data_IF_157330734005
#
_entry.id   IF_157330734005
#
_cell.length_a   1.000
_cell.length_b   1.000
_cell.length_c   1.000
_cell.angle_alpha   90.00
_cell.angle_beta   90.00
_cell.angle_gamma   90.00
#
_symmetry.space_group_name_H-M   'P 1'
#
loop_
_entity.id
_entity.type
_entity.pdbx_description
1 polymer ?
#
# COMPACT_ATOMS: atom_id res chain seq x y z
N UNK A 1 -0.41 -23.52 7.99
CA UNK A 1 -1.81 -23.41 7.43
C UNK A 1 -1.12 -22.92 6.16
N UNK A 2 -1.44 -23.61 4.58
CA UNK A 2 -1.14 -22.37 3.93
C UNK A 2 -2.14 -20.94 3.70
N UNK A 3 -2.10 -20.28 3.46
CA UNK A 3 -1.76 -18.48 3.23
C UNK A 3 -2.65 -18.39 2.49
N UNK A 4 -4.24 -17.60 2.85
CA UNK A 4 -5.24 -17.00 1.71
C UNK A 4 -5.09 -15.62 1.83
N UNK A 5 -4.24 -15.36 0.61
CA UNK A 5 -4.06 -13.22 0.54
C UNK A 5 -5.24 -13.27 -0.58
N UNK A 6 -5.79 -12.25 0.10
CA UNK A 6 -6.83 -11.36 -0.71
C UNK A 6 -6.37 -10.34 -1.40
N UNK A 7 -6.00 -10.10 -2.57
CA UNK A 7 -5.27 -8.84 -3.10
C UNK A 7 -6.13 -8.09 -3.64
N UNK A 8 -6.17 -6.83 -3.06
CA UNK A 8 -7.20 -5.66 -2.93
C UNK A 8 -6.94 -4.57 -3.84
N UNK A 9 -7.79 -4.37 -5.06
CA UNK A 9 -7.32 -3.26 -5.52
C UNK A 9 -8.07 -2.34 -6.04
N UNK A 10 -8.24 -1.35 -5.27
CA UNK A 10 -9.51 -0.33 -5.16
C UNK A 10 -8.99 0.66 -6.51
N UNK A 11 -9.68 0.98 -7.44
CA UNK A 11 -9.31 1.58 -9.03
C UNK A 11 -11.09 2.43 -9.02
N UNK A 12 -10.54 3.46 -9.87
CA UNK A 12 -11.45 4.17 -10.94
C UNK A 12 -11.96 3.53 -11.91
N UNK A 13 -12.05 4.06 -12.94
CA UNK A 13 -12.72 3.36 -14.34
C UNK A 13 -11.32 2.93 -15.36
N UNK A 14 -10.15 2.83 -14.70
CA UNK A 14 -8.48 2.00 -15.42
C UNK A 14 -7.88 1.72 -14.30
N UNK A 15 -6.74 0.46 -15.07
CA UNK A 15 -5.70 0.48 -14.02
C UNK A 15 -4.57 0.72 -15.18
N UNK A 16 -3.33 1.26 -14.52
CA UNK A 16 -1.94 1.33 -15.66
C UNK A 16 -1.32 -0.08 -15.98
N UNK A 17 -0.95 -0.05 -17.52
CA UNK A 17 -0.86 -1.38 -18.12
C UNK A 17 0.10 -1.74 -17.20
N UNK A 18 1.62 -1.23 -16.82
CA UNK A 18 2.62 -1.86 -15.99
C UNK A 18 2.26 -2.13 -14.70
N UNK A 19 1.04 -1.65 -13.84
CA UNK A 19 0.51 -2.51 -13.28
C UNK A 19 -0.05 -3.87 -13.32
N UNK A 20 -1.08 -3.33 -14.23
CA UNK A 20 -1.77 -4.59 -14.87
C UNK A 20 -0.69 -6.35 -14.72
N UNK A 21 0.06 -5.96 -15.44
CA UNK A 21 1.10 -7.05 -16.38
C UNK A 21 2.23 -7.24 -14.78
N UNK A 22 2.38 -6.39 -13.82
CA UNK A 22 3.42 -6.39 -12.47
C UNK A 22 2.33 -7.42 -11.86
N UNK A 23 1.16 -6.86 -11.37
CA UNK A 23 0.37 -7.76 -10.32
C UNK A 23 0.02 -9.47 -10.79
N UNK A 24 -0.04 -9.37 -12.20
CA UNK A 24 -0.24 -10.49 -13.23
C UNK A 24 0.78 -11.65 -12.98
N UNK A 25 2.05 -11.01 -13.00
CA UNK A 25 3.30 -11.78 -12.74
C UNK A 25 3.55 -11.54 -11.44
N UNK A 26 3.67 -11.48 -10.51
CA UNK A 26 3.26 -11.27 -8.98
C UNK A 26 2.96 -12.60 -8.30
N UNK A 27 1.34 -12.86 -8.60
CA UNK A 27 0.79 -13.32 -8.61
C UNK A 27 0.62 -14.84 -9.11
N UNK A 28 1.42 -15.12 -10.62
CA UNK A 28 1.91 -16.29 -11.16
C UNK A 28 3.26 -16.72 -10.14
N UNK A 29 3.92 -15.62 -10.10
CA UNK A 29 5.23 -16.15 -9.15
C UNK A 29 5.14 -16.79 -8.22
N UNK A 30 3.62 -15.97 -7.39
CA UNK A 30 3.92 -16.34 -6.25
C UNK A 30 2.85 -18.16 -5.64
N UNK A 31 2.06 -18.04 -6.64
CA UNK A 31 1.03 -19.26 -6.73
C UNK A 31 1.99 -20.78 -7.49
N UNK A 32 3.04 -20.06 -7.98
CA UNK A 32 3.84 -21.19 -8.80
C UNK A 32 4.93 -21.87 -7.68
N UNK A 33 5.58 -20.96 -6.85
CA UNK A 33 6.25 -21.01 -5.64
C UNK A 33 5.96 -21.65 -4.31
N UNK A 34 4.31 -21.46 -3.99
CA UNK A 34 3.87 -21.73 -2.62
C UNK A 34 2.51 -22.43 -2.96
N UNK A 35 1.93 -23.28 -2.02
CA UNK A 35 1.08 -23.50 -1.44
C UNK A 35 -0.06 -22.76 -1.02
N UNK A 36 0.09 -21.39 -1.47
CA UNK A 36 -0.89 -20.52 -0.75
C UNK A 36 -2.04 -20.26 -1.55
N UNK A 37 -3.05 -19.77 -0.92
CA UNK A 37 -4.72 -19.51 -2.69
C UNK A 37 -4.16 -17.80 -2.90
N UNK A 38 -4.56 -17.15 -3.83
CA UNK A 38 -4.46 -15.88 -4.40
C UNK A 38 -5.62 -15.78 -4.52
N UNK A 39 -6.68 -14.78 -3.59
CA UNK A 39 -7.76 -13.83 -4.27
C UNK A 39 -7.57 -12.62 -4.74
N UNK A 40 -7.94 -12.55 -6.02
CA UNK A 40 -7.88 -10.73 -6.64
C UNK A 40 -9.54 -10.68 -6.14
N UNK A 41 -9.42 -9.28 -5.88
CA UNK A 41 -10.64 -8.04 -5.47
C UNK A 41 -10.26 -6.89 -6.06
N UNK A 42 -11.09 -6.25 -6.84
CA UNK A 42 -11.27 -5.43 -7.35
C UNK A 42 -12.77 -4.29 -7.44
N UNK A 43 -12.84 -3.24 -6.31
CA UNK A 43 -13.81 -2.73 -6.73
C UNK A 43 -13.72 -1.09 -6.83
N UNK A 44 -14.47 -1.07 -8.19
CA UNK A 44 -14.82 0.30 -9.17
C UNK A 44 -15.56 1.53 -8.65
N UNK A 45 -14.92 2.68 -8.63
CA UNK A 45 -15.64 3.44 -7.40
C UNK A 45 -14.87 5.11 -7.45
N UNK A 46 -15.17 6.10 -7.07
CA UNK A 46 -14.84 7.41 -6.83
C UNK A 46 -14.12 7.87 -5.34
N UNK A 47 -15.13 7.03 -4.73
CA UNK A 47 -15.05 6.85 -3.43
C UNK A 47 -13.94 6.11 -2.28
N UNK A 48 -12.40 5.85 -2.47
CA UNK A 48 -11.44 5.51 -1.74
C UNK A 48 -11.72 4.66 -0.24
N UNK A 49 -12.54 5.05 0.72
CA UNK A 49 -12.99 4.61 1.60
C UNK A 49 -14.12 3.55 1.58
N UNK A 50 -14.63 3.92 0.64
CA UNK A 50 -15.99 3.20 0.50
C UNK A 50 -15.30 1.87 -0.14
N UNK A 51 -14.18 2.14 -1.17
CA UNK A 51 -13.93 1.28 -1.97
C UNK A 51 -12.87 0.12 -1.11
N UNK A 52 -12.19 0.71 -0.33
CA UNK A 52 -10.84 -0.56 0.47
C UNK A 52 -12.37 -1.09 1.89
N UNK A 53 -13.39 -0.13 2.33
CA UNK A 53 -14.04 -0.68 3.06
C UNK A 53 -14.45 -2.55 2.80
N UNK A 54 -15.38 -2.09 1.72
CA UNK A 54 -16.37 -3.43 0.96
C UNK A 54 -14.78 -4.39 0.60
N UNK A 55 -13.55 -3.84 0.47
CA UNK A 55 -12.68 -4.70 0.10
C UNK A 55 -11.92 -5.79 0.95
N UNK A 56 -12.14 -4.78 2.16
CA UNK A 56 -11.39 -5.44 3.41
C UNK A 56 -12.63 -6.34 3.72
N UNK A 57 -14.09 -5.98 4.17
CA UNK A 57 -15.19 -6.69 4.44
C UNK A 57 -15.13 -8.00 3.12
N UNK A 58 -14.72 -8.22 2.00
CA UNK A 58 -15.21 -9.48 0.91
C UNK A 58 -13.63 -10.06 1.20
N UNK A 59 -12.75 -9.60 1.91
CA UNK A 59 -11.55 -10.81 2.67
C UNK A 59 -12.00 -11.51 3.04
N UNK A 60 -12.87 -10.93 4.30
CA UNK A 60 -13.08 -11.61 5.71
C UNK A 60 -14.33 -12.26 5.25
N UNK A 61 -15.26 -12.34 4.48
CA UNK A 61 -15.81 -13.17 3.83
C UNK A 61 -15.72 -14.43 3.18
N UNK A 62 -14.61 -14.26 2.29
CA UNK A 62 -13.61 -15.23 1.75
C UNK A 62 -12.56 -16.14 2.64
N UNK A 63 -13.13 -15.84 3.58
CA UNK A 63 -11.83 -16.13 4.74
C UNK A 63 -10.09 -16.48 4.58
N UNK A 64 -10.43 -14.54 3.77
CA UNK A 64 -8.69 -14.59 3.62
C UNK A 64 -7.75 -14.13 4.91
N UNK A 65 -6.76 -15.33 5.22
CA UNK A 65 -5.86 -14.79 6.43
C UNK A 65 -4.83 -13.37 6.15
N UNK A 66 -4.94 -12.74 5.28
CA UNK A 66 -4.26 -11.70 4.71
C UNK A 66 -4.63 -10.73 3.78
N UNK A 67 -5.04 -9.66 3.99
CA UNK A 67 -5.43 -9.05 2.90
C UNK A 67 -4.13 -7.98 2.58
N UNK A 68 -4.15 -7.94 1.00
CA UNK A 68 -3.03 -7.05 0.86
C UNK A 68 -3.39 -5.71 -0.45
N UNK A 69 -3.64 -4.79 0.14
CA UNK A 69 -3.62 -3.71 -0.84
C UNK A 69 -2.76 -3.20 -1.39
N UNK A 70 -3.44 -2.95 -2.93
CA UNK A 70 -2.66 -2.19 -4.21
C UNK A 70 -3.04 -1.57 -4.98
N UNK A 71 -2.59 -0.43 -5.18
CA UNK A 71 -3.09 1.34 -5.91
C UNK A 71 -2.56 0.39 -7.21
N UNK A 72 -3.93 1.11 -7.89
CA UNK A 72 -3.66 0.63 -9.47
C UNK A 72 -3.21 1.19 -10.30
N UNK A 73 -1.65 2.54 -9.58
CA UNK A 73 -0.20 2.86 -9.92
C UNK A 73 0.45 2.52 -9.49
N UNK A 74 0.58 1.34 -8.82
CA UNK A 74 1.95 1.11 -8.66
C UNK A 74 2.67 0.17 -9.50
N UNK A 75 3.84 0.00 -9.49
CA UNK A 75 4.70 -0.94 -10.08
C UNK A 75 5.34 -2.00 -9.13
N UNK A 76 5.38 -3.25 -9.43
CA UNK A 76 5.74 -4.36 -8.01
C UNK A 76 6.67 -5.01 -8.59
N UNK A 77 7.58 -5.56 -7.51
CA UNK A 77 8.85 -6.67 -8.30
C UNK A 77 7.81 -7.57 -7.95
N UNK A 78 8.14 -8.78 -8.81
CA UNK A 78 7.51 -9.89 -9.10
C UNK A 78 7.03 -11.27 -7.45
N UNK A 79 7.43 -10.89 -6.62
CA UNK A 79 7.56 -11.77 -5.51
C UNK A 79 7.29 -10.95 -4.26
N UNK A 80 6.67 -9.71 -4.27
CA UNK A 80 6.18 -8.61 -3.62
C UNK A 80 5.38 -9.24 -2.82
N UNK A 81 4.35 -10.50 -2.89
CA UNK A 81 3.08 -11.05 -1.80
C UNK A 81 4.32 -12.18 -0.94
N UNK A 82 5.65 -12.61 -1.53
CA UNK A 82 6.29 -13.70 -0.57
C UNK A 82 7.38 -12.79 -0.02
N UNK A 83 8.19 -11.65 -0.14
CA UNK A 83 8.72 -11.06 0.79
C UNK A 83 7.96 -10.41 1.88
N UNK A 84 6.74 -9.76 1.90
CA UNK A 84 5.93 -8.98 3.00
C UNK A 84 5.13 -10.36 3.87
N UNK A 85 4.80 -11.31 2.74
CA UNK A 85 4.30 -12.56 4.07
C UNK A 85 5.88 -12.87 5.16
N UNK A 86 6.66 -12.99 3.92
CA UNK A 86 8.10 -13.39 4.98
C UNK A 86 8.09 -12.55 6.15
N UNK A 87 7.83 -11.40 6.29
CA UNK A 87 7.81 -10.66 7.38
C UNK A 87 7.32 -11.02 8.15
N UNK A 88 6.15 -11.75 8.15
CA UNK A 88 5.26 -12.29 9.45
C UNK A 88 4.32 -10.98 10.30
N UNK A 89 4.51 -9.32 10.04
CA UNK A 89 4.00 -8.81 10.55
C UNK A 89 2.36 -8.49 10.94
N UNK A 90 1.76 -7.78 11.65
CA UNK A 90 0.33 -7.68 11.94
C UNK A 90 -0.19 -6.69 10.57
N UNK A 91 0.81 -5.90 10.26
CA UNK A 91 0.79 -4.98 9.33
C UNK A 91 2.39 -4.47 8.75
N UNK A 92 2.30 -4.87 7.32
CA UNK A 92 3.77 -4.40 6.98
C UNK A 92 3.56 -4.00 5.40
N UNK A 93 3.85 -2.82 5.36
CA UNK A 93 3.62 -1.37 3.88
C UNK A 93 5.30 -1.48 3.41
N UNK A 94 5.14 -0.88 1.98
CA UNK A 94 5.86 -0.01 0.85
C UNK A 94 6.37 1.33 1.13
N UNK A 95 7.14 2.27 1.70
CA UNK A 95 7.00 3.42 1.43
C UNK A 95 7.67 3.71 0.09
N UNK A 96 6.80 4.72 -0.22
CA UNK A 96 6.78 5.12 -1.95
C UNK A 96 6.78 6.80 -2.09
N UNK A 97 7.14 7.38 -3.16
CA UNK A 97 7.17 8.99 -3.26
C UNK A 97 5.35 9.05 -3.53
N UNK A 98 5.20 10.83 -3.69
CA UNK A 98 4.08 11.02 -3.69
C UNK A 98 4.23 11.59 -4.96
N UNK A 99 3.20 11.87 -5.68
CA UNK A 99 3.21 12.36 -7.32
C UNK A 99 3.17 13.44 -7.31
N UNK A 100 2.93 14.60 -5.97
CA UNK A 100 3.10 15.98 -6.14
C UNK A 100 4.51 16.36 -5.58
N UNK A 101 5.43 17.70 -6.28
CA UNK A 101 6.22 18.36 -5.93
C UNK A 101 6.09 18.94 -4.63
N UNK A 102 6.92 19.21 -4.32
CA UNK A 102 7.62 18.68 -3.93
C UNK A 102 7.82 17.09 -3.79
N UNK A 103 8.67 16.28 -3.83
CA UNK A 103 8.31 14.91 -3.71
C UNK A 103 8.48 14.25 -2.09
N UNK A 104 7.76 13.72 -1.85
CA UNK A 104 7.74 13.25 -0.45
C UNK A 104 7.50 12.16 -0.07
N UNK A 105 7.88 11.03 0.62
CA UNK A 105 7.54 10.06 0.94
C UNK A 105 6.11 9.62 1.61
N UNK A 106 5.67 8.33 1.73
CA UNK A 106 4.38 8.52 2.22
C UNK A 106 4.15 8.14 3.51
N UNK A 107 5.71 7.51 4.12
CA UNK A 107 5.61 7.20 5.72
C UNK A 107 5.85 8.08 6.55
N UNK A 108 5.43 8.33 7.68
CA UNK A 108 5.39 9.37 8.69
C UNK A 108 5.67 8.37 10.23
N UNK A 109 7.02 9.35 10.48
CA UNK A 109 7.23 8.82 12.08
C UNK A 109 6.62 9.72 12.95
N UNK A 110 5.98 10.80 12.70
CA UNK A 110 4.51 11.14 13.71
C UNK A 110 3.87 11.83 12.56
N UNK A 111 2.60 11.16 12.85
CA UNK A 111 1.41 11.57 12.13
C UNK A 111 0.51 12.76 12.18
N UNK A 112 0.95 13.00 13.18
CA UNK A 112 0.48 14.81 13.92
C UNK A 112 1.61 15.68 13.47
N UNK A 113 2.72 15.71 13.71
CA UNK A 113 3.70 16.88 13.01
C UNK A 113 3.80 16.39 11.39
N UNK A 114 3.60 15.59 11.25
CA UNK A 114 4.19 15.47 9.22
C UNK A 114 5.19 15.22 9.14
N UNK A 115 5.86 14.51 10.26
CA UNK A 115 7.13 14.47 10.33
C UNK A 115 7.64 12.67 9.08
N UNK A 116 8.33 12.72 8.19
CA UNK A 116 8.50 12.00 7.21
C UNK A 116 9.39 10.80 7.60
N UNK A 117 9.53 9.28 7.42
CA UNK A 117 10.39 8.48 6.85
C UNK A 117 10.97 8.49 5.84
N UNK A 118 12.18 8.67 5.26
CA UNK A 118 12.96 8.42 4.24
C UNK A 118 13.24 6.85 4.47
N UNK A 119 13.49 6.55 3.12
CA UNK A 119 13.83 5.15 2.43
C UNK A 119 15.26 5.83 1.64
N UNK A 120 16.21 5.78 2.52
CA UNK A 120 17.75 6.12 1.61
C UNK A 120 17.84 5.04 1.55
N UNK A 121 19.20 4.86 0.70
CA UNK A 121 19.94 3.93 -0.23
C UNK A 121 20.41 2.72 0.97
N UNK A 122 20.93 3.14 2.24
CA UNK A 122 21.56 2.90 3.40
C UNK A 122 20.71 1.79 4.29
N UNK A 123 19.25 2.46 4.28
CA UNK A 123 18.21 1.80 4.58
C UNK A 123 17.58 0.47 4.42
N UNK A 124 17.40 -0.50 5.35
CA UNK A 124 17.31 -1.68 5.26
C UNK A 124 16.54 -2.52 6.55
N UNK A 125 15.80 -3.33 5.98
CA UNK A 125 14.40 -4.42 7.09
C UNK A 125 13.59 -3.47 7.40
N UNK A 126 12.83 -4.10 8.99
CA UNK A 126 11.70 -3.59 9.02
C UNK A 126 12.00 -1.81 10.65
N UNK A 127 11.17 -0.44 10.14
CA UNK A 127 10.61 0.49 10.84
C UNK A 127 9.36 0.40 11.16
N UNK A 128 9.58 0.71 12.58
CA UNK A 128 8.27 0.89 12.92
C UNK A 128 7.78 2.73 12.67
N UNK A 129 6.42 2.60 12.44
CA UNK A 129 5.81 3.73 11.51
C UNK A 129 5.06 4.38 12.24
N UNK A 130 3.97 6.20 12.38
CA UNK A 130 2.80 6.23 13.06
C UNK A 130 2.07 5.80 11.94
N UNK A 131 2.17 6.03 10.72
CA UNK A 131 1.06 5.78 9.43
C UNK A 131 1.92 5.69 8.39
N UNK A 132 1.32 4.73 7.36
CA UNK A 132 2.00 4.89 6.06
C UNK A 132 1.18 4.78 4.93
N UNK A 133 1.24 5.51 3.84
CA UNK A 133 0.19 4.86 2.46
C UNK A 133 -0.22 3.29 2.35
N UNK A 134 -1.20 3.31 1.85
CA UNK A 134 -1.33 2.30 1.57
C UNK A 134 -1.54 1.51 -0.36
N UNK A 135 -0.86 2.19 -1.21
CA UNK A 135 -0.16 1.70 -2.45
C UNK A 135 -0.06 0.38 -1.71
N UNK A 136 1.41 -0.23 -1.31
CA UNK A 136 1.72 -1.04 -1.06
C UNK A 136 1.38 -1.88 0.38
N UNK A 137 0.63 -2.41 0.80
CA UNK A 137 0.29 -2.54 2.44
C UNK A 137 -0.33 -4.02 2.91
N UNK A 138 0.03 -4.99 3.18
CA UNK A 138 -0.33 -6.28 3.70
C UNK A 138 -0.45 -6.58 5.62
N UNK A 139 -1.90 -6.76 5.25
CA UNK A 139 -2.59 -6.75 6.67
C UNK A 139 -2.72 -8.04 7.20
N UNK A 140 -2.71 -8.37 8.52
CA UNK A 140 -3.55 -9.61 8.63
C UNK A 140 -4.85 -9.91 9.13
N UNK A 141 -5.57 -10.60 8.71
CA UNK A 141 -7.16 -10.65 8.78
C UNK A 141 -7.56 -10.38 10.06
N UNK A 142 -6.93 -10.85 11.16
CA UNK A 142 -7.00 -10.57 12.59
C UNK A 142 -7.06 -8.68 12.90
N UNK A 143 -6.16 -8.40 12.21
CA UNK A 143 -6.20 -6.59 12.59
C UNK A 143 -7.96 -6.21 12.40
N UNK A 144 -8.41 -6.64 10.84
CA UNK A 144 -9.72 -5.74 11.00
C UNK A 144 -10.85 -6.74 11.60
N UNK A 145 -10.45 -7.98 12.32
CA UNK A 145 -11.47 -8.53 13.10
C UNK A 145 -11.68 -8.16 14.25
N UNK A 146 -10.21 -7.24 14.83
CA UNK A 146 -10.32 -6.75 16.55
C UNK A 146 -10.53 -5.40 16.25
N UNK A 147 -10.20 -4.48 15.13
CA UNK A 147 -10.67 -3.46 15.14
C UNK A 147 -11.80 -2.86 15.01
N UNK A 148 -12.68 -1.64 15.81
CA UNK A 148 -13.84 -1.44 15.21
C UNK A 148 -14.15 -1.01 14.19
N UNK A 149 -15.41 -0.76 13.32
CA UNK A 149 -15.86 -0.52 11.83
C UNK A 149 -16.32 1.61 12.26
N UNK A 150 -15.99 2.11 11.48
CA UNK A 150 -15.23 2.15 10.14
C UNK A 150 -13.75 1.95 10.05
N UNK A 151 -13.12 1.04 9.83
CA UNK A 151 -11.76 0.37 8.93
C UNK A 151 -11.31 1.64 8.97
N UNK A 152 -11.38 2.45 7.66
CA UNK A 152 -11.49 3.80 6.65
C UNK A 152 -12.34 4.68 6.69
N UNK A 153 -11.39 6.14 7.19
CA UNK A 153 -12.23 6.98 6.97
C UNK A 153 -11.86 8.30 6.79
N UNK A 154 -12.08 9.34 6.34
CA UNK A 154 -11.43 10.59 6.64
C UNK A 154 -11.69 11.45 6.95
N UNK A 155 -10.86 12.07 7.98
CA UNK A 155 -11.05 12.49 9.45
C UNK A 155 -10.98 14.27 8.81
N UNK A 156 -11.34 15.07 9.76
CA UNK A 156 -11.05 16.51 9.09
C UNK A 156 -10.96 17.20 10.67
N UNK A 157 -9.70 17.73 10.96
CA UNK A 157 -9.47 18.21 12.47
C UNK A 157 -8.53 19.37 12.33
N UNK A 158 -9.12 20.03 12.93
CA UNK A 158 -8.07 21.64 13.30
C UNK A 158 -8.20 22.40 11.63
N UNK A 159 -8.25 22.07 10.73
CA UNK A 159 -8.72 22.75 9.67
C UNK A 159 -8.18 21.90 8.50
N UNK A 160 -7.00 20.26 9.18
CA UNK A 160 -6.27 19.48 8.38
C UNK A 160 -7.44 18.28 7.81
N UNK A 161 -7.04 17.86 6.39
CA UNK A 161 -8.18 16.75 6.11
C UNK A 161 -7.06 15.52 6.59
N UNK A 162 -7.05 14.15 7.34
CA UNK A 162 -5.89 13.34 7.12
C UNK A 162 -6.93 12.28 6.04
N UNK A 163 -5.88 11.61 5.60
CA UNK A 163 -6.85 10.53 4.51
C UNK A 163 -6.57 9.22 5.40
N UNK A 164 -7.80 7.95 4.68
CA UNK A 164 -8.04 6.94 5.34
C UNK A 164 -7.21 6.26 5.48
N UNK A 165 -5.86 5.78 4.50
CA UNK A 165 -4.67 5.49 5.18
C UNK A 165 -4.07 5.66 6.34
N UNK A 166 -3.91 7.20 6.73
CA UNK A 166 -3.41 7.57 8.37
C UNK A 166 -4.66 7.29 9.15
N UNK A 167 -5.90 7.39 9.05
CA UNK A 167 -7.26 6.80 9.90
C UNK A 167 -6.72 5.60 10.37
N UNK A 168 -6.58 4.52 9.37
CA UNK A 168 -6.55 3.31 9.13
C UNK A 168 -5.06 3.07 10.49
N UNK A 169 -3.96 3.25 10.35
CA UNK A 169 -2.98 3.14 10.96
C UNK A 169 -2.94 3.75 12.24
N UNK A 170 -3.65 5.17 12.30
CA UNK A 170 -4.12 5.38 13.54
C UNK A 170 -5.00 4.60 14.77
N UNK A 171 -5.97 4.16 13.65
CA UNK A 171 -7.10 3.20 14.66
C UNK A 171 -6.35 1.85 15.07
N UNK A 172 -5.16 1.09 13.89
CA UNK A 172 -4.99 -0.06 14.27
C UNK A 172 -3.37 0.17 15.41
N UNK A 173 -2.88 1.00 15.76
CA UNK A 173 -2.06 1.31 16.56
C UNK A 173 -2.89 1.82 18.12
N UNK A 174 -4.25 2.26 17.68
CA UNK A 174 -5.03 2.02 19.31
C UNK A 174 -5.42 0.95 19.79
N UNK A 175 -5.61 0.06 18.79
CA UNK A 175 -5.71 -0.88 19.03
C UNK A 175 -5.09 -2.17 19.98
N UNK A 176 -3.60 -1.30 19.47
CA UNK A 176 -2.34 -1.83 20.27
C UNK A 176 -1.83 -3.52 18.91
N UNK A 177 -1.86 -2.26 17.47
CA UNK A 177 -1.25 -3.38 16.34
C UNK A 177 0.06 -2.24 16.19
N UNK A 178 1.36 -2.69 15.62
CA UNK A 178 2.37 -1.84 15.02
C UNK A 178 2.22 -2.23 13.74
N UNK A 179 2.44 -0.75 13.10
CA UNK A 179 2.65 -0.18 11.60
C UNK A 179 3.77 -0.67 11.01
N UNK A 180 4.86 -1.43 10.13
CA UNK A 180 5.91 -1.45 10.18
C UNK A 180 5.92 -0.62 8.49
N UNK A 181 7.31 -0.01 8.29
CA UNK A 181 7.63 0.11 6.96
C UNK A 181 8.72 -0.86 6.68
N UNK A 182 8.70 -1.69 5.62
CA UNK A 182 9.81 -2.28 4.65
C UNK A 182 10.44 -1.77 4.10
N UNK A 183 11.20 -1.55 4.52
CA UNK A 183 12.88 -0.72 3.87
C UNK A 183 12.84 -1.64 2.24
N UNK A 184 13.49 -3.12 2.08
CA UNK A 184 14.16 -3.28 1.52
C UNK A 184 12.91 -3.54 0.16
N UNK A 185 11.35 -4.02 0.10
CA UNK A 185 10.63 -3.77 -0.66
C UNK A 185 10.35 -2.49 -1.32
N UNK A 186 10.61 -1.09 -0.34
CA UNK A 186 10.57 -0.12 -0.72
C UNK A 186 11.39 0.38 -1.44
N UNK A 187 12.63 0.29 -1.83
CA UNK A 187 13.56 0.19 -2.73
C UNK A 187 13.30 -0.35 -4.44
N UNK A 188 12.43 -1.25 -4.30
CA UNK A 188 12.03 -2.11 -5.35
C UNK A 188 10.72 -1.08 -6.31
N UNK A 189 9.87 -0.77 -5.22
CA UNK A 189 8.39 -0.35 -5.92
C UNK A 189 8.49 1.16 -6.43
N UNK A 190 7.82 1.24 -7.32
CA UNK A 190 7.45 2.49 -7.73
C UNK A 190 5.80 3.01 -7.91
N UNK A 191 5.84 4.46 -7.94
CA UNK A 191 4.08 5.14 -7.96
C UNK A 191 4.85 5.82 -9.22
N UNK A 192 3.52 5.48 -10.19
CA UNK A 192 3.30 5.82 -11.41
C UNK A 192 2.40 6.73 -11.57
N UNK A 193 2.94 8.03 -12.28
CA UNK A 193 2.69 9.49 -12.15
C UNK A 193 2.52 9.68 -13.25
N UNK A 194 1.32 11.00 -14.25
CA UNK A 194 1.43 11.41 -15.14
C UNK A 194 2.63 12.95 -15.00
N UNK A 195 3.29 12.95 -16.27
CA UNK A 195 4.18 14.46 -16.30
C UNK A 195 3.64 14.40 -17.70
N UNK A 196 3.89 16.09 -17.58
CA UNK A 196 3.66 16.68 -18.22
C UNK A 196 5.07 17.27 -19.46
N UNK A 197 5.18 16.51 -20.63
CA UNK A 197 6.33 17.01 -21.52
C UNK A 197 5.95 18.20 -22.56
N UNK A 198 7.72 19.07 -22.00
CA UNK A 198 7.49 19.98 -22.35
C UNK A 198 8.94 20.51 -23.20
N UNK A 199 8.86 21.15 -24.81
CA UNK A 199 10.56 21.53 -25.47
C UNK A 199 11.68 22.39 -24.48
N UNK A 200 11.20 22.68 -23.00
CA UNK A 200 12.21 22.93 -22.21
C UNK A 200 12.22 21.70 -21.49
N UNK A 201 12.31 20.80 -21.25
CA UNK A 201 12.66 19.01 -20.58
C UNK A 201 13.36 18.68 -21.56
N UNK A 202 13.08 18.80 -23.32
CA UNK A 202 14.05 18.22 -23.97
C UNK A 202 15.29 18.60 -24.39
N UNK A 203 15.08 20.49 -24.30
CA UNK A 203 16.23 21.00 -23.96
C UNK A 203 16.66 20.93 -22.87
N UNK A 204 16.67 20.67 -21.46
CA UNK A 204 17.76 20.36 -20.19
C UNK A 204 17.89 19.03 -20.47
N UNK A 205 17.77 18.02 -21.07
CA UNK A 205 18.55 16.52 -21.35
C UNK A 205 18.98 16.84 -22.21
N UNK A 206 19.64 17.54 -22.94
CA UNK A 206 21.08 17.50 -23.92
C UNK A 206 21.90 17.88 -23.23
N UNK A 207 22.47 18.32 -21.77
CA UNK A 207 23.40 18.69 -21.19
C UNK A 207 23.82 17.32 -20.28
N UNK A 208 23.33 16.11 -20.42
CA UNK A 208 23.63 15.19 -19.76
C UNK A 208 24.40 14.05 -20.36
#
# INVERSE_FOLDING_TARGET
>A
MPAIVSVCVPCRDVVDSGFAFDLARCVAAHTAATKDRVLLFQNQGTLIVNQRQELAQASLDANATHVLFVDADMRLPKDSIRQLLARDEDIVAANYSTRKLPLQPVAFRDDLTSERVYTEEWCTGLEEVSAIGMGLMLIKAEVFRKMAKPWFHIHYQNGVYSGEDIWFCRSARETGFKVMLDHDISHQVRHIGAFEFSCAHAAASRGE
#
